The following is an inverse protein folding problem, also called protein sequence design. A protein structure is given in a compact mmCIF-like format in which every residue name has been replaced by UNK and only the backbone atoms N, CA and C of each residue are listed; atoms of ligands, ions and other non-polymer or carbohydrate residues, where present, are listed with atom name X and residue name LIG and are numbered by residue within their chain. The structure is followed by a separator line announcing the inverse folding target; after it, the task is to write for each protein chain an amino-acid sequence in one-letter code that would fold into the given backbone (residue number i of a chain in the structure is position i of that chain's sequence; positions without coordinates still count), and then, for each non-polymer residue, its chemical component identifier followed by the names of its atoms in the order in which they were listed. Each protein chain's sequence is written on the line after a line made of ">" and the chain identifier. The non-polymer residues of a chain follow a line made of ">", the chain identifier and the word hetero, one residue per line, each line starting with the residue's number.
data_IF_539004210233
#
_entry.id   IF_539004210233
#
_cell.length_a   1.000
_cell.length_b   1.000
_cell.length_c   1.000
_cell.angle_alpha   90.00
_cell.angle_beta   90.00
_cell.angle_gamma   90.00
#
_symmetry.space_group_name_H-M   'P 1'
#
loop_
_entity.id
_entity.type
_entity.pdbx_description
1 polymer ?
#
# COMPACT_ATOMS: atom_id res chain seq x y z
N UNK A 1 -22.62 -14.95 11.72
CA UNK A 1 -22.01 -16.64 11.16
C UNK A 1 -21.09 -16.94 12.25
N UNK A 2 -19.81 -15.79 12.99
CA UNK A 2 -19.20 -16.11 13.91
C UNK A 2 -19.63 -16.69 14.95
N UNK A 3 -20.32 -15.90 15.07
CA UNK A 3 -21.43 -16.39 16.84
C UNK A 3 -22.70 -17.44 16.77
N UNK A 4 -21.96 -18.46 16.29
CA UNK A 4 -23.04 -20.02 15.89
C UNK A 4 -21.71 -20.79 15.80
N UNK A 5 -20.42 -20.34 16.03
CA UNK A 5 -19.05 -21.28 15.98
C UNK A 5 -18.48 -21.01 16.94
N UNK A 6 -18.34 -22.36 17.81
CA UNK A 6 -18.08 -22.32 19.11
C UNK A 6 -16.76 -21.88 19.14
N UNK A 7 -16.12 -21.10 20.45
CA UNK A 7 -14.78 -20.50 20.68
C UNK A 7 -13.86 -19.32 19.58
N UNK A 8 -15.32 -18.82 18.84
CA UNK A 8 -15.24 -17.64 17.65
C UNK A 8 -16.17 -16.98 17.96
N UNK A 9 -16.87 -16.69 18.45
CA UNK A 9 -17.46 -15.16 18.45
C UNK A 9 -16.71 -14.05 18.66
N UNK A 10 -15.68 -14.28 19.25
CA UNK A 10 -14.39 -12.88 19.25
C UNK A 10 -14.07 -12.58 17.86
N UNK A 11 -14.65 -13.49 17.04
CA UNK A 11 -14.31 -12.95 15.54
C UNK A 11 -15.25 -12.49 14.71
N UNK A 12 -16.67 -12.33 15.37
CA UNK A 12 -17.69 -11.48 14.42
C UNK A 12 -17.37 -9.82 15.46
N UNK A 13 -16.80 -9.41 16.10
CA UNK A 13 -17.02 -8.12 16.22
C UNK A 13 -15.82 -7.56 16.52
N UNK A 14 -15.22 -5.91 16.15
CA UNK A 14 -13.89 -5.65 16.60
C UNK A 14 -13.12 -5.27 18.03
N UNK A 15 -12.60 -5.72 18.23
CA UNK A 15 -12.31 -5.80 19.69
C UNK A 15 -11.86 -4.27 20.14
N UNK A 16 -11.46 -3.40 19.38
CA UNK A 16 -11.03 -1.86 19.58
C UNK A 16 -12.80 -1.16 19.19
N UNK A 17 -13.47 -1.73 18.35
CA UNK A 17 -14.37 -0.83 17.92
C UNK A 17 -16.17 -0.97 18.53
N UNK A 18 -15.82 -2.17 19.51
CA UNK A 18 -17.18 -2.83 19.34
C UNK A 18 -18.50 -3.04 18.90
N UNK A 19 -18.28 -2.65 17.35
CA UNK A 19 -19.21 -2.76 15.86
C UNK A 19 -18.92 -4.68 15.29
N UNK A 20 -19.73 -5.10 14.83
CA UNK A 20 -19.51 -6.01 13.83
C UNK A 20 -18.65 -5.74 13.45
N UNK A 21 -17.72 -6.57 12.83
CA UNK A 21 -16.56 -6.87 11.97
C UNK A 21 -16.83 -6.99 10.77
N UNK A 22 -17.48 -6.10 10.12
CA UNK A 22 -17.36 -6.27 8.27
C UNK A 22 -15.52 -5.83 7.52
N UNK A 23 -15.28 -6.10 6.05
CA UNK A 23 -14.40 -5.93 5.47
C UNK A 23 -14.47 -4.16 5.39
N UNK A 24 -15.55 -3.47 5.11
CA UNK A 24 -15.63 -2.57 5.11
C UNK A 24 -14.86 -1.73 6.22
N UNK A 25 -15.51 -1.93 7.18
CA UNK A 25 -15.09 -1.42 9.05
C UNK A 25 -13.47 -1.25 8.80
N UNK A 26 -13.11 -3.16 8.51
CA UNK A 26 -11.78 -3.08 8.92
C UNK A 26 -10.74 -2.26 7.59
N UNK A 27 -11.13 -1.65 6.33
CA UNK A 27 -10.46 -1.31 5.41
C UNK A 27 -10.85 0.73 5.82
N UNK A 28 -11.57 1.47 6.32
CA UNK A 28 -12.11 2.30 5.66
C UNK A 28 -12.58 2.80 7.30
N UNK A 29 -12.75 2.40 8.53
CA UNK A 29 -13.94 3.08 9.33
C UNK A 29 -12.85 2.27 10.67
N UNK A 30 -12.50 1.19 11.18
CA UNK A 30 -11.56 0.80 12.12
C UNK A 30 -10.48 1.75 13.00
N UNK A 31 -10.86 1.74 14.25
CA UNK A 31 -10.03 3.15 14.95
C UNK A 31 -8.99 2.18 15.58
N UNK A 32 -8.32 0.86 15.63
CA UNK A 32 -7.27 -0.20 15.49
C UNK A 32 -6.72 0.73 15.05
N UNK A 33 -5.14 0.45 16.10
CA UNK A 33 -3.98 1.13 15.31
C UNK A 33 -3.84 0.53 13.54
N UNK A 34 -2.93 1.72 13.14
CA UNK A 34 -2.99 1.48 11.39
C UNK A 34 -3.51 1.48 10.23
N UNK A 35 -4.59 1.65 11.08
CA UNK A 35 -5.50 1.41 9.27
C UNK A 35 -5.25 3.11 9.21
N UNK A 36 -5.91 3.92 9.45
CA UNK A 36 -5.96 5.15 9.15
C UNK A 36 -4.52 5.69 8.80
N UNK A 37 -3.61 4.97 9.79
CA UNK A 37 -2.07 6.02 9.14
C UNK A 37 -1.57 5.19 8.18
N UNK A 38 -1.99 3.92 7.66
CA UNK A 38 -1.39 3.27 6.07
C UNK A 38 -2.33 3.91 4.93
N UNK A 39 -3.55 4.26 5.25
CA UNK A 39 -4.13 5.14 4.34
C UNK A 39 -3.55 6.88 4.05
N UNK A 40 -3.29 7.51 5.22
CA UNK A 40 -2.56 8.46 5.10
C UNK A 40 -0.79 8.63 4.56
N UNK A 41 -0.16 7.17 4.44
CA UNK A 41 1.23 7.07 4.09
C UNK A 41 0.91 7.05 2.31
N UNK A 42 0.11 5.70 2.12
CA UNK A 42 -0.78 5.77 0.53
C UNK A 42 -0.85 7.02 0.00
N UNK A 43 -1.79 7.98 0.53
CA UNK A 43 -1.83 9.69 0.14
C UNK A 43 -0.66 10.20 0.35
N UNK A 44 0.30 10.20 0.92
CA UNK A 44 1.45 11.21 1.32
C UNK A 44 2.11 10.41 0.26
N UNK A 45 2.35 9.19 -0.51
CA UNK A 45 3.55 8.69 -1.67
C UNK A 45 2.87 9.15 -3.15
N UNK A 46 1.36 8.72 -2.88
CA UNK A 46 0.31 9.35 -3.97
C UNK A 46 0.67 10.66 -4.65
N UNK A 47 0.89 11.63 -3.04
CA UNK A 47 0.88 12.96 -3.50
C UNK A 47 2.71 13.28 -3.97
N UNK A 48 3.80 12.71 -3.84
CA UNK A 48 4.84 13.09 -4.74
C UNK A 48 4.62 13.10 -6.15
N UNK A 49 4.05 12.90 -6.52
CA UNK A 49 3.24 12.72 -8.23
C UNK A 49 2.16 13.48 -8.29
N UNK A 50 0.99 13.17 -7.56
CA UNK A 50 -0.40 13.06 -7.92
C UNK A 50 -1.07 14.27 -7.04
N UNK A 51 -1.23 15.49 -7.55
CA UNK A 51 -2.56 16.21 -6.49
C UNK A 51 -3.85 15.61 -6.06
N UNK A 52 -4.61 14.49 -7.11
CA UNK A 52 -5.59 14.74 -6.27
C UNK A 52 -5.93 13.25 -5.60
N UNK A 53 -5.64 12.82 -4.50
CA UNK A 53 -5.75 11.72 -3.51
C UNK A 53 -7.20 11.35 -3.89
N UNK A 54 -8.43 10.36 -4.20
CA UNK A 54 -9.53 10.50 -4.34
C UNK A 54 -9.99 9.93 -3.07
N UNK A 55 -11.39 10.45 -2.52
CA UNK A 55 -11.86 10.01 -1.26
C UNK A 55 -11.92 8.62 -1.26
N UNK A 56 -11.65 7.49 0.07
CA UNK A 56 -11.76 6.28 -0.29
C UNK A 56 -13.22 5.80 -0.48
N UNK A 57 -13.81 5.11 -0.35
CA UNK A 57 -14.85 4.00 0.01
C UNK A 57 -14.96 2.65 -0.50
N UNK A 58 -15.80 1.85 -0.01
CA UNK A 58 -15.81 0.55 -0.69
C UNK A 58 -15.83 0.05 -1.77
N UNK A 59 -16.55 0.90 -2.37
CA UNK A 59 -16.91 0.60 -4.08
C UNK A 59 -15.66 0.73 -4.94
N UNK A 60 -14.71 2.09 -4.41
CA UNK A 60 -13.45 2.26 -4.85
C UNK A 60 -12.78 0.98 -4.36
N UNK A 61 -12.02 0.54 -3.50
CA UNK A 61 -11.25 -0.15 -3.00
C UNK A 61 -11.99 -1.53 -3.72
N UNK A 62 -12.83 -2.29 -3.73
CA UNK A 62 -13.16 -3.00 -4.71
C UNK A 62 -12.51 -2.84 -6.12
N UNK A 63 -13.00 -1.87 -6.51
CA UNK A 63 -12.74 -1.50 -7.92
C UNK A 63 -11.38 -0.96 -8.29
N UNK A 64 -10.52 -0.91 -7.18
CA UNK A 64 -9.38 -0.19 -7.37
C UNK A 64 -8.49 -0.24 -8.49
N UNK A 65 -8.93 -0.99 -9.24
CA UNK A 65 -7.90 -1.04 -10.48
C UNK A 65 -9.04 -0.74 -11.95
N UNK A 66 -10.09 0.11 -11.61
CA UNK A 66 -10.83 0.47 -12.38
C UNK A 66 -10.98 1.89 -12.98
N UNK A 67 -10.44 3.11 -11.38
CA UNK A 67 -10.47 4.35 -11.88
C UNK A 67 -9.49 4.99 -13.49
N UNK A 68 -10.35 6.08 -13.86
CA UNK A 68 -9.74 6.29 -15.01
C UNK A 68 -9.11 7.88 -14.88
N UNK A 69 -7.79 7.75 -14.30
CA UNK A 69 -7.62 9.53 -14.03
C UNK A 69 -7.21 9.70 -15.39
N UNK A 70 -7.02 10.83 -15.77
CA UNK A 70 -6.61 11.56 -17.03
C UNK A 70 -6.10 13.03 -16.55
N UNK A 71 -5.23 13.40 -17.42
CA UNK A 71 -4.63 14.38 -17.11
C UNK A 71 -5.06 15.78 -17.98
N UNK A 72 -4.17 17.10 -17.63
CA UNK A 72 -5.16 17.93 -17.67
C UNK A 72 -5.98 18.26 -19.09
N UNK A 73 -5.11 17.26 -20.17
CA UNK A 73 -6.25 17.56 -21.83
C UNK A 73 -6.84 16.47 -21.58
N UNK A 74 -7.31 15.96 -20.87
CA UNK A 74 -8.71 14.54 -20.88
C UNK A 74 -8.16 13.07 -21.13
N UNK A 75 -6.67 12.96 -21.69
CA UNK A 75 -6.39 11.52 -21.50
C UNK A 75 -5.97 10.96 -20.47
N UNK A 76 -6.19 9.57 -20.47
CA UNK A 76 -6.12 8.47 -19.61
C UNK A 76 -4.69 8.81 -19.52
N UNK A 77 -4.30 8.19 -18.01
CA UNK A 77 -2.51 8.19 -17.79
C UNK A 77 -2.68 6.81 -17.46
N UNK A 78 -2.66 5.72 -17.61
CA UNK A 78 -2.02 4.46 -17.79
C UNK A 78 -1.54 3.85 -16.31
N UNK A 79 -0.48 4.94 -16.42
CA UNK A 79 0.74 4.86 -15.20
C UNK A 79 0.32 5.38 -13.90
N UNK A 80 -0.66 6.36 -13.87
CA UNK A 80 -1.54 6.75 -12.68
C UNK A 80 -2.39 5.86 -12.30
N UNK A 81 -3.42 5.22 -13.43
CA UNK A 81 -4.33 4.33 -12.88
C UNK A 81 -3.42 2.92 -12.00
N UNK A 82 -2.26 3.00 -12.29
CA UNK A 82 -1.91 1.61 -12.21
C UNK A 82 -0.79 2.04 -10.79
N UNK A 83 -0.01 2.95 -10.71
CA UNK A 83 0.44 3.57 -9.59
C UNK A 83 -0.95 3.25 -8.23
N UNK A 84 -1.65 3.88 -8.51
CA UNK A 84 -3.36 3.75 -7.55
C UNK A 84 -3.74 2.52 -7.31
N UNK A 85 -3.60 1.70 -8.02
CA UNK A 85 -3.93 0.23 -7.85
C UNK A 85 -3.11 -0.25 -6.95
N UNK A 86 -1.90 -0.39 -6.93
CA UNK A 86 -0.70 -1.24 -6.66
C UNK A 86 -0.28 -0.33 -5.12
N UNK A 87 -0.19 1.02 -5.05
CA UNK A 87 -0.60 1.92 -3.47
C UNK A 87 -1.74 1.03 -2.87
N UNK A 88 -2.92 0.91 -3.56
CA UNK A 88 -4.38 1.04 -1.96
C UNK A 88 -4.17 -0.66 -2.19
N UNK A 89 -4.06 -1.42 -3.36
CA UNK A 89 -4.24 -2.83 -2.77
C UNK A 89 -3.04 -3.46 -1.98
N UNK A 90 -2.26 -2.99 -2.03
CA UNK A 90 -0.76 -3.23 -0.83
C UNK A 90 -1.57 -2.84 0.44
N UNK A 91 -1.98 -1.61 0.44
CA UNK A 91 -2.60 -1.21 1.64
C UNK A 91 -3.53 -1.97 2.32
N UNK A 92 -4.68 -2.17 1.42
CA UNK A 92 -5.84 -2.96 2.36
C UNK A 92 -5.60 -4.10 2.37
N UNK A 93 -4.19 -4.81 1.92
CA UNK A 93 -3.58 -6.44 2.23
C UNK A 93 -2.97 -5.91 3.79
N UNK A 94 -1.91 -5.04 4.05
CA UNK A 94 -1.12 -4.76 5.20
C UNK A 94 -1.87 -4.43 6.18
N UNK A 95 -3.69 -3.93 5.95
CA UNK A 95 -4.63 -3.61 7.04
C UNK A 95 -5.04 -4.62 7.25
N UNK A 96 -5.76 -5.62 6.43
CA UNK A 96 -6.09 -7.62 6.57
C UNK A 96 -5.14 -7.78 7.41
N UNK A 97 -3.92 -7.84 7.22
CA UNK A 97 -2.75 -8.56 7.58
C UNK A 97 -2.10 -7.78 8.68
N UNK A 98 -2.74 -6.63 9.87
CA UNK A 98 -2.70 -5.88 10.96
C UNK A 98 -3.77 -6.66 11.50
N UNK A 99 -4.80 -6.50 10.93
CA UNK A 99 -6.04 -7.14 11.60
C UNK A 99 -6.00 -8.61 12.05
N UNK A 100 -5.61 -9.77 11.29
CA UNK A 100 -4.60 -10.79 11.63
C UNK A 100 -4.19 -10.92 12.39
N UNK A 101 -3.34 -10.48 12.35
CA UNK A 101 -2.38 -9.99 13.47
C UNK A 101 -2.13 -9.82 15.08
N UNK A 102 -3.38 -9.27 14.91
CA UNK A 102 -4.18 -8.52 16.42
C UNK A 102 -5.60 -9.84 16.83
N UNK A 103 -6.05 -10.18 16.00
CA UNK A 103 -6.88 -11.32 16.39
C UNK A 103 -6.51 -12.36 16.41
N UNK A 104 -5.56 -13.46 15.68
CA UNK A 104 -5.72 -14.71 15.63
C UNK A 104 -3.70 -15.06 16.14
N UNK A 105 -3.24 -13.48 16.02
CA UNK A 105 -2.04 -13.41 16.77
C UNK A 105 -1.33 -13.44 18.64
N UNK A 106 -0.69 -13.73 18.73
CA UNK A 106 -0.01 -13.45 20.51
C UNK A 106 0.84 -11.99 20.17
N UNK A 107 1.12 -11.78 19.39
CA UNK A 107 1.76 -10.43 19.40
C UNK A 107 1.67 -9.34 19.77
N UNK A 108 2.35 -8.12 20.56
CA UNK A 108 1.92 -7.16 20.73
C UNK A 108 1.44 -5.97 19.95
N UNK A 109 0.65 -4.98 20.34
CA UNK A 109 0.34 -3.64 19.19
C UNK A 109 1.58 -3.34 19.05
N UNK A 110 1.68 -3.21 17.49
CA UNK A 110 2.90 -2.86 16.64
C UNK A 110 2.99 -1.43 17.30
N UNK A 111 3.89 -0.95 17.32
CA UNK A 111 4.10 0.95 17.66
C UNK A 111 3.93 1.61 16.08
N UNK A 112 3.68 2.66 15.90
CA UNK A 112 3.28 3.70 14.73
C UNK A 112 4.60 3.56 14.04
N UNK A 113 5.61 3.78 14.58
CA UNK A 113 7.15 3.65 13.76
C UNK A 113 7.23 2.42 13.18
N UNK A 114 6.61 0.98 13.96
CA UNK A 114 7.00 -0.08 13.58
C UNK A 114 5.89 -0.37 11.91
N UNK A 115 4.45 -0.16 12.34
CA UNK A 115 3.49 0.30 10.84
C UNK A 115 3.92 1.02 9.89
N UNK A 116 4.56 2.26 10.09
CA UNK A 116 5.47 2.97 9.22
C UNK A 116 6.42 1.98 8.61
N UNK A 117 7.02 1.64 9.09
CA UNK A 117 8.67 1.20 7.94
C UNK A 117 8.24 -0.05 7.75
N UNK A 118 7.14 -1.33 8.31
CA UNK A 118 6.34 -1.74 7.64
C UNK A 118 5.86 -1.55 5.96
N UNK A 119 4.88 -0.97 6.45
CA UNK A 119 4.33 -0.40 5.33
C UNK A 119 5.42 0.29 3.93
N UNK A 120 6.67 0.94 4.29
CA UNK A 120 7.15 1.22 3.48
C UNK A 120 8.18 0.07 2.54
N UNK A 121 8.83 -1.15 3.75
CA UNK A 121 8.84 -2.45 3.62
C UNK A 121 8.19 -2.85 2.38
N UNK A 122 6.87 -3.12 3.29
CA UNK A 122 6.02 -3.53 1.97
C UNK A 122 5.56 -2.95 0.66
N UNK A 123 5.78 -1.53 0.37
CA UNK A 123 5.80 -0.90 -0.98
C UNK A 123 6.85 -1.05 -1.45
N UNK A 124 7.86 -0.24 -1.23
CA UNK A 124 9.37 -1.09 -1.61
C UNK A 124 9.38 -2.57 -2.47
N UNK A 125 8.50 -3.78 -1.81
CA UNK A 125 8.80 -5.24 -2.00
C UNK A 125 7.58 -5.23 -3.07
N UNK A 126 6.76 -4.26 -3.53
CA UNK A 126 5.94 -3.87 -4.15
C UNK A 126 6.51 -3.36 -5.66
N UNK A 127 7.06 -2.36 -5.48
CA UNK A 127 8.34 -1.80 -6.87
C UNK A 127 9.45 -2.80 -6.82
N UNK A 128 10.02 -3.83 -5.90
CA UNK A 128 10.89 -4.90 -6.65
C UNK A 128 10.26 -5.83 -7.43
N UNK A 129 8.98 -6.45 -7.06
CA UNK A 129 8.56 -7.57 -7.64
C UNK A 129 7.99 -6.76 -8.52
N UNK A 130 7.67 -5.44 -9.21
CA UNK A 130 7.24 -4.56 -10.41
C UNK A 130 8.71 -4.99 -11.33
N UNK A 131 9.73 -4.07 -10.87
CA UNK A 131 10.37 -4.56 -11.78
C UNK A 131 10.86 -5.95 -12.36
N UNK A 132 10.71 -7.17 -11.50
CA UNK A 132 11.26 -8.18 -11.52
C UNK A 132 10.42 -8.77 -12.74
N UNK A 133 9.21 -8.40 -12.53
CA UNK A 133 8.43 -8.66 -13.61
C UNK A 133 8.52 -8.28 -15.66
N UNK A 134 9.44 -7.42 -14.92
CA UNK A 134 10.40 -6.23 -16.75
C UNK A 134 11.19 -7.69 -17.11
N UNK A 135 11.50 -8.83 -16.46
CA UNK A 135 12.69 -9.73 -17.07
C UNK A 135 11.88 -10.57 -17.82
N UNK A 136 12.51 -10.12 -19.55
CA UNK A 136 12.01 -10.75 -20.63
C UNK A 136 12.66 -11.93 -20.60
N UNK A 137 13.81 -12.49 -20.35
CA UNK A 137 14.45 -13.85 -19.88
C UNK A 137 13.85 -14.93 -19.31
N UNK A 138 12.90 -14.59 -18.13
CA UNK A 138 12.29 -15.56 -17.29
C UNK A 138 10.78 -15.07 -17.58
N UNK A 139 9.93 -14.03 -18.18
CA UNK A 139 8.55 -14.46 -18.28
C UNK A 139 7.91 -14.20 -19.71
N UNK A 140 9.55 -14.11 -20.86
CA UNK A 140 9.03 -14.33 -22.19
C UNK A 140 7.80 -12.81 -22.75
N UNK A 141 6.83 -13.37 -23.14
CA UNK A 141 5.52 -12.28 -23.41
C UNK A 141 4.63 -12.13 -22.83
N UNK A 142 4.95 -12.72 -21.52
CA UNK A 142 4.26 -11.90 -20.08
C UNK A 142 4.94 -11.27 -19.07
N UNK A 143 6.35 -10.90 -20.00
CA UNK A 143 7.26 -9.99 -19.32
C UNK A 143 6.08 -8.14 -19.59
N UNK A 144 6.34 -7.66 -18.42
CA UNK A 144 5.59 -5.99 -18.10
C UNK A 144 6.72 -4.98 -18.95
N UNK A 145 5.93 -4.65 -19.93
CA UNK A 145 7.49 -3.19 -20.66
C UNK A 145 7.73 -2.65 -19.19
N UNK A 146 8.99 -2.54 -19.84
CA UNK A 146 9.84 -1.52 -18.97
C UNK A 146 9.39 0.28 -18.53
N UNK A 147 9.33 0.20 -20.38
CA UNK A 147 8.57 2.00 -19.97
C UNK A 147 7.07 2.26 -18.95
N UNK A 148 6.18 0.94 -18.81
CA UNK A 148 5.07 1.16 -18.23
C UNK A 148 5.81 1.04 -16.46
N UNK A 149 6.61 0.31 -16.30
CA UNK A 149 7.29 0.32 -14.34
C UNK A 149 7.82 1.95 -14.54
N UNK A 150 8.83 2.23 -15.24
CA UNK A 150 9.44 3.38 -14.99
C UNK A 150 8.48 4.30 -14.98
N UNK A 151 7.46 4.78 -16.11
CA UNK A 151 6.38 5.43 -16.01
C UNK A 151 5.19 5.22 -14.62
N UNK A 152 5.03 4.14 -14.31
CA UNK A 152 4.62 4.00 -13.12
C UNK A 152 4.72 4.67 -11.50
N UNK A 153 6.40 4.42 -11.52
CA UNK A 153 6.84 4.99 -10.05
C UNK A 153 7.50 5.93 -10.43
N UNK A 154 8.27 6.60 -11.53
CA UNK A 154 9.63 7.78 -11.85
C UNK A 154 8.26 9.30 -10.98
N UNK A 155 9.20 10.06 -10.27
CA UNK A 155 8.45 11.09 -9.95
C UNK A 155 8.33 10.98 -8.13
N UNK A 156 8.64 9.02 -7.94
CA UNK A 156 8.15 9.01 -6.85
C UNK A 156 9.54 8.13 -5.70
N UNK A 157 10.35 8.14 -6.27
CA UNK A 157 11.60 7.30 -6.02
C UNK A 157 12.33 8.24 -4.82
N UNK A 158 12.79 7.57 -4.30
CA UNK A 158 14.15 8.09 -3.53
C UNK A 158 15.28 8.40 -3.79
N UNK A 159 15.73 9.99 -4.21
CA UNK A 159 17.17 10.47 -4.60
C UNK A 159 16.96 9.83 -6.36
N UNK A 160 15.75 10.29 -6.53
CA UNK A 160 15.78 10.19 -8.21
C UNK A 160 16.21 10.87 -9.06
N UNK A 161 17.16 12.03 -8.64
CA UNK A 161 17.91 12.43 -9.87
C UNK A 161 19.27 12.15 -9.66
N UNK A 162 19.15 11.24 -8.56
CA UNK A 162 20.60 10.24 -9.19
C UNK A 162 20.65 8.96 -9.67
N UNK A 163 19.16 8.46 -10.18
CA UNK A 163 19.03 7.38 -10.94
C UNK A 163 19.28 7.50 -12.57
N UNK A 164 19.53 6.58 -13.45
CA UNK A 164 19.83 6.79 -14.27
C UNK A 164 18.17 6.65 -14.85
N UNK A 165 17.77 7.13 -16.16
CA UNK A 165 16.73 7.42 -16.90
C UNK A 165 16.17 5.53 -16.69
N UNK A 166 16.54 4.74 -17.22
CA UNK A 166 16.35 3.31 -17.13
C UNK A 166 17.34 2.62 -15.87
N UNK A 167 16.03 2.89 -14.95
CA UNK A 167 16.66 2.37 -13.05
C UNK A 167 15.98 1.01 -12.98
N UNK A 168 15.48 0.46 -14.18
CA UNK A 168 14.74 -0.97 -13.70
C UNK A 168 15.92 -2.18 -13.11
N UNK A 169 17.01 -1.85 -13.82
CA UNK A 169 18.46 -3.02 -13.60
C UNK A 169 19.23 -1.96 -11.70
N UNK A 170 19.13 -1.33 -11.68
CA UNK A 170 19.56 -0.13 -10.64
C UNK A 170 19.45 -0.94 -9.75
N UNK A 171 20.34 -1.84 -8.70
CA UNK A 171 20.13 -1.87 -6.98
C UNK A 171 19.79 -0.91 -6.98
N UNK A 172 18.94 -1.48 -5.21
CA UNK A 172 19.13 -0.21 -4.11
C UNK A 172 18.29 0.97 -4.21
N UNK A 173 17.04 1.13 -5.29
CA UNK A 173 15.84 1.59 -5.86
C UNK A 173 14.71 1.66 -4.78
N UNK A 174 14.47 2.64 -4.30
CA UNK A 174 13.59 2.46 -3.16
C UNK A 174 12.69 3.80 -3.48
N UNK A 175 11.55 3.87 -2.86
CA UNK A 175 10.59 4.47 -2.76
C UNK A 175 10.65 6.09 -2.02
N UNK A 176 10.44 7.54 -2.40
CA UNK A 176 11.15 8.09 -1.54
C UNK A 176 10.40 8.22 -0.03
N UNK A 177 9.88 7.93 0.51
CA UNK A 177 9.35 7.44 1.74
C UNK A 177 10.41 6.92 2.76
N UNK A 178 10.85 7.33 3.71
CA UNK A 178 12.85 6.90 4.43
C UNK A 178 11.26 6.35 5.65
N UNK A 179 12.28 5.61 6.16
CA UNK A 179 11.98 4.57 7.74
C UNK A 179 11.77 5.45 8.43
N UNK A 180 10.94 5.75 9.80
CA UNK A 180 11.26 6.35 10.54
C UNK A 180 12.19 5.69 11.68
N UNK A 181 13.59 6.65 12.25
CA UNK A 181 14.36 5.96 12.91
C UNK A 181 13.66 6.27 14.84
N UNK A 182 13.28 5.47 15.59
CA UNK A 182 13.23 5.45 16.86
C UNK A 182 13.92 6.31 17.62
N UNK A 183 13.10 7.75 17.98
CA UNK A 183 14.30 8.09 19.09
C UNK A 183 14.59 7.81 20.29
N UNK A 184 15.79 6.98 20.36
CA UNK A 184 15.99 6.47 21.87
C UNK A 184 16.08 7.90 22.01
N UNK A 185 15.12 8.03 23.62
CA UNK A 185 15.11 8.81 24.28
C UNK A 185 16.37 8.43 25.10
N UNK A 186 17.51 9.70 25.22
CA UNK A 186 18.76 9.53 25.64
C UNK A 186 18.27 10.54 27.12
N UNK A 187 17.30 10.45 28.04
CA UNK A 187 17.35 10.54 29.67
C UNK A 187 18.63 10.63 30.79
#
# INVERSE_FOLDING_TARGET
>A
FWDHVPNMENFGQCSFCRVPESLEHIMLECNAPGQNQIWQLAEKLWRFRFNSWPRLNWGLLLGCALPKFKSPKGHSVPAQNRFFKMIVSTSMHFIWRLRNDRVLGTAKLAAESEIHNLWVSKINSTLKRDKLLTNRTRFGDLAIKKQLVLNTWSGTLLDEDSLPDDWIKSNGVLVGMRPTTRKNGVG
#
